data_IF_571172572004
#
_entry.id   IF_571172572004
#
_cell.length_a   1.000
_cell.length_b   1.000
_cell.length_c   1.000
_cell.angle_alpha   90.00
_cell.angle_beta   90.00
_cell.angle_gamma   90.00
#
_symmetry.space_group_name_H-M   'P 1'
#
loop_
_entity.id
_entity.type
_entity.pdbx_description
1 polymer ?
#
# COMPACT_ATOMS: atom_id res chain seq x y z
N UNK A 1 32.59 -7.93 55.84
CA UNK A 1 31.29 -7.55 55.83
C UNK A 1 31.18 -7.01 54.57
N UNK A 2 31.25 -7.99 53.61
CA UNK A 2 30.67 -7.66 52.28
C UNK A 2 29.50 -8.60 52.47
N UNK A 3 28.54 -7.90 53.12
CA UNK A 3 27.74 -6.92 52.64
C UNK A 3 26.04 -7.53 51.95
N UNK A 4 25.52 -7.69 53.04
CA UNK A 4 24.26 -7.99 53.09
C UNK A 4 23.39 -7.29 52.00
N UNK A 5 23.68 -5.91 51.68
CA UNK A 5 22.97 -5.12 50.17
C UNK A 5 23.42 -5.95 48.96
N UNK A 6 24.59 -6.53 48.62
CA UNK A 6 24.38 -6.89 47.64
C UNK A 6 23.89 -7.87 47.49
N UNK A 7 23.46 -9.26 48.76
CA UNK A 7 22.53 -10.16 48.51
C UNK A 7 21.48 -10.06 48.86
N UNK A 8 21.09 -8.53 49.27
CA UNK A 8 19.33 -8.02 49.12
C UNK A 8 19.28 -7.87 47.99
N UNK A 9 19.97 -7.18 47.22
CA UNK A 9 19.67 -6.45 45.76
C UNK A 9 19.52 -7.84 44.91
N UNK A 10 20.36 -8.74 44.77
CA UNK A 10 20.13 -10.25 44.15
C UNK A 10 18.82 -10.40 44.32
N UNK A 11 18.57 -10.65 45.70
CA UNK A 11 17.11 -11.17 46.07
C UNK A 11 16.10 -10.33 45.78
N UNK A 12 16.11 -9.05 45.38
CA UNK A 12 15.09 -7.98 44.88
C UNK A 12 15.14 -8.31 43.28
N UNK A 13 16.16 -8.47 42.62
CA UNK A 13 16.51 -8.52 41.23
C UNK A 13 15.50 -9.64 40.79
N UNK A 14 15.41 -10.79 41.09
CA UNK A 14 15.37 -12.31 41.04
C UNK A 14 13.75 -11.73 41.34
N UNK A 15 12.92 -11.14 42.34
CA UNK A 15 11.74 -11.37 42.93
C UNK A 15 11.15 -10.26 41.80
N UNK A 16 12.07 -9.54 41.16
CA UNK A 16 11.28 -8.61 39.75
C UNK A 16 10.72 -9.58 38.88
N UNK A 17 12.20 -10.34 38.58
CA UNK A 17 12.17 -11.54 37.16
C UNK A 17 11.26 -12.12 37.12
N UNK A 18 10.34 -12.87 38.62
CA UNK A 18 9.71 -13.50 38.68
C UNK A 18 8.00 -12.85 38.59
N UNK A 19 8.25 -11.32 39.02
CA UNK A 19 6.77 -11.04 39.08
C UNK A 19 6.49 -10.77 37.81
N UNK A 20 7.33 -10.46 36.74
CA UNK A 20 7.67 -9.92 35.72
C UNK A 20 7.04 -10.65 34.82
N UNK A 21 7.45 -12.45 34.48
CA UNK A 21 7.14 -13.42 34.24
C UNK A 21 6.01 -13.66 34.33
N UNK A 22 5.59 -13.64 35.82
CA UNK A 22 4.30 -14.05 35.79
C UNK A 22 3.19 -13.11 35.73
N UNK A 23 3.21 -11.91 35.50
CA UNK A 23 2.43 -10.89 35.02
C UNK A 23 2.80 -11.02 33.18
N UNK A 24 3.88 -11.54 32.49
CA UNK A 24 3.62 -11.67 31.12
C UNK A 24 2.80 -13.33 31.24
N UNK A 25 2.81 -13.97 31.95
CA UNK A 25 1.81 -15.07 31.57
C UNK A 25 0.33 -14.62 32.30
N UNK A 26 0.35 -13.85 33.16
CA UNK A 26 -1.13 -13.86 33.24
C UNK A 26 -1.68 -12.87 31.71
N UNK A 27 -0.78 -12.06 31.41
CA UNK A 27 -1.05 -11.26 30.55
C UNK A 27 -1.73 -12.23 29.20
N UNK A 28 -0.88 -13.34 28.93
CA UNK A 28 -1.39 -14.35 27.90
C UNK A 28 -2.83 -15.02 28.52
N UNK A 29 -3.08 -14.81 29.43
CA UNK A 29 -4.29 -15.11 29.50
C UNK A 29 -5.77 -14.51 29.69
N UNK A 30 -5.54 -12.92 29.21
CA UNK A 30 -6.48 -12.18 28.96
C UNK A 30 -7.33 -11.98 27.53
N UNK A 31 -8.37 -11.68 27.28
CA UNK A 31 -8.47 -11.58 25.82
C UNK A 31 -7.47 -10.92 25.08
N UNK A 32 -7.63 -10.81 24.03
CA UNK A 32 -7.18 -9.90 23.02
C UNK A 32 -7.41 -8.67 23.04
N UNK A 33 -6.99 -7.65 23.23
CA UNK A 33 -7.34 -6.32 22.99
C UNK A 33 -8.67 -5.81 22.03
N UNK A 34 -8.54 -6.38 21.29
CA UNK A 34 -9.08 -6.22 20.14
C UNK A 34 -10.16 -7.73 19.71
N UNK A 35 -11.24 -7.05 19.00
CA UNK A 35 -12.27 -8.44 18.17
C UNK A 35 -11.49 -8.72 16.56
N UNK A 36 -11.45 -10.19 16.96
CA UNK A 36 -11.28 -10.81 15.09
C UNK A 36 -12.19 -12.06 15.19
N UNK A 37 -12.97 -11.45 14.13
CA UNK A 37 -13.64 -12.51 13.54
C UNK A 37 -13.18 -12.95 12.10
N UNK A 38 -12.62 -14.29 11.74
CA UNK A 38 -12.24 -14.23 10.84
C UNK A 38 -12.88 -15.60 10.07
N UNK A 39 -13.95 -15.39 8.62
CA UNK A 39 -14.14 -17.01 8.38
C UNK A 39 -14.20 -16.63 6.79
N UNK A 40 -13.34 -15.71 6.45
CA UNK A 40 -12.29 -15.53 5.24
C UNK A 40 -11.33 -15.53 5.35
N UNK A 41 -10.16 -14.96 4.51
CA UNK A 41 -8.41 -14.84 4.30
C UNK A 41 -8.21 -13.74 5.21
N UNK A 42 -7.32 -14.42 5.78
CA UNK A 42 -6.02 -13.13 6.91
C UNK A 42 -4.96 -13.49 5.91
N UNK A 43 -4.05 -12.53 5.79
CA UNK A 43 -2.70 -12.69 5.35
C UNK A 43 -1.84 -11.59 5.96
N UNK A 44 -1.26 -11.96 7.21
CA UNK A 44 -0.51 -10.86 7.83
C UNK A 44 0.93 -11.77 8.08
N UNK A 45 2.30 -11.01 7.85
CA UNK A 45 3.28 -11.50 7.31
C UNK A 45 4.33 -11.12 8.26
N UNK A 46 3.75 -10.22 9.20
CA UNK A 46 4.81 -9.88 10.73
C UNK A 46 3.92 -9.85 11.47
N UNK A 47 2.76 -10.19 11.58
CA UNK A 47 1.87 -10.93 12.69
C UNK A 47 1.33 -9.68 13.25
N UNK A 48 1.08 -8.64 12.83
CA UNK A 48 0.96 -7.23 13.02
C UNK A 48 -0.56 -7.49 13.96
N UNK A 49 0.46 -7.00 15.58
CA UNK A 49 -1.15 -7.27 16.24
C UNK A 49 -2.00 -5.76 15.97
N UNK A 50 -3.36 -5.51 16.33
CA UNK A 50 -4.42 -5.04 16.03
C UNK A 50 -4.60 -4.19 17.56
N UNK A 51 -4.78 -2.78 17.24
CA UNK A 51 -4.78 -1.66 18.64
C UNK A 51 -5.78 -2.13 19.37
N UNK A 52 -5.97 -1.78 20.90
CA UNK A 52 -6.60 -1.99 21.60
C UNK A 52 -8.03 -1.68 21.40
N UNK A 53 -9.34 -1.98 21.47
CA UNK A 53 -10.85 -2.02 20.97
C UNK A 53 -10.94 -2.20 19.59
N UNK A 54 -10.07 -2.57 18.43
CA UNK A 54 -9.87 -2.58 17.26
C UNK A 54 -11.27 -3.96 16.70
N UNK A 55 -11.66 -3.49 15.87
CA UNK A 55 -12.95 -4.56 15.53
C UNK A 55 -13.03 -4.89 14.08
N UNK A 56 -12.33 -6.23 14.02
CA UNK A 56 -11.80 -7.08 12.30
C UNK A 56 -12.77 -7.93 12.24
N UNK A 57 -13.33 -7.80 11.28
CA UNK A 57 -14.73 -8.66 10.55
C UNK A 57 -13.88 -9.20 9.44
N UNK A 58 -13.28 -10.40 8.58
CA UNK A 58 -13.19 -11.19 7.80
C UNK A 58 -14.23 -12.10 7.20
N UNK A 59 -15.30 -11.43 6.36
CA UNK A 59 -16.88 -12.31 6.22
C UNK A 59 -15.81 -13.67 5.41
N UNK A 60 -16.68 -14.69 5.17
CA UNK A 60 -16.48 -15.85 4.54
C UNK A 60 -16.34 -15.02 2.67
N UNK A 61 -15.07 -15.59 1.98
CA UNK A 61 -15.40 -15.07 0.61
C UNK A 61 -14.41 -13.90 0.42
N UNK A 62 -14.09 -13.45 1.39
CA UNK A 62 -13.31 -11.86 1.53
C UNK A 62 -12.23 -12.21 2.17
N UNK A 63 -10.85 -10.76 2.08
CA UNK A 63 -9.69 -11.35 2.46
C UNK A 63 -9.36 -9.34 2.66
N UNK A 64 -8.32 -10.10 3.71
CA UNK A 64 -7.40 -8.79 4.59
C UNK A 64 -6.26 -9.23 4.43
N UNK A 65 -5.48 -8.22 3.35
CA UNK A 65 -4.06 -8.46 3.32
C UNK A 65 -3.01 -7.22 3.89
N UNK A 66 -2.48 -7.39 4.82
CA UNK A 66 -1.59 -6.89 5.67
C UNK A 66 0.04 -6.78 5.05
N UNK A 67 0.36 -5.94 4.79
CA UNK A 67 1.99 -5.95 4.23
C UNK A 67 2.86 -5.92 5.44
N UNK A 68 4.33 -5.79 5.30
CA UNK A 68 5.38 -5.55 6.38
C UNK A 68 5.03 -4.62 7.34
N UNK A 69 5.17 -4.01 8.58
CA UNK A 69 5.69 -3.15 9.51
C UNK A 69 4.21 -2.58 9.56
N UNK A 70 3.18 -2.88 8.79
CA UNK A 70 1.63 -2.31 9.00
C UNK A 70 1.85 -1.54 10.94
N UNK A 71 1.03 -0.42 10.61
CA UNK A 71 0.55 -0.29 12.05
C UNK A 71 -1.15 0.02 11.84
N UNK A 72 -1.94 -0.97 12.64
CA UNK A 72 -3.55 -0.68 13.00
C UNK A 72 -3.52 -0.01 14.44
N UNK A 73 -3.90 0.87 14.85
CA UNK A 73 -4.08 1.77 15.78
C UNK A 73 -5.65 1.23 16.81
N UNK A 74 -5.95 2.00 17.71
CA UNK A 74 -6.72 1.67 18.57
C UNK A 74 -8.18 1.80 17.80
N UNK A 75 -9.18 0.99 18.19
CA UNK A 75 -11.11 1.26 18.18
C UNK A 75 -11.01 1.48 16.02
N UNK A 76 -9.86 1.01 15.90
CA UNK A 76 -9.83 0.54 14.48
C UNK A 76 -11.05 -0.40 13.32
N UNK A 77 -12.11 0.03 12.86
CA UNK A 77 -12.60 -1.25 12.23
C UNK A 77 -11.93 -1.55 10.84
N UNK A 78 -11.93 -2.66 10.52
CA UNK A 78 -11.84 -3.28 9.45
C UNK A 78 -12.83 -4.30 8.84
N UNK A 79 -13.91 -4.39 7.43
CA UNK A 79 -14.15 -4.96 6.86
C UNK A 79 -14.41 -5.22 5.24
N UNK A 80 -13.56 -6.09 5.22
CA UNK A 80 -13.78 -6.31 3.49
C UNK A 80 -14.76 -6.50 2.98
N UNK A 81 -15.29 -6.25 1.88
CA UNK A 81 -16.46 -6.78 1.59
C UNK A 81 -15.80 -8.16 0.39
N UNK A 82 -14.46 -7.84 -0.34
CA UNK A 82 -14.16 -8.66 -1.57
C UNK A 82 -12.55 -8.71 -0.80
N UNK A 83 -11.71 -7.20 -1.11
CA UNK A 83 -10.64 -7.23 -0.99
C UNK A 83 -10.14 -6.29 0.20
N UNK A 84 -9.53 -5.94 1.10
CA UNK A 84 -8.80 -4.93 1.90
C UNK A 84 -7.66 -4.99 1.43
N UNK A 85 -6.41 -4.61 1.15
CA UNK A 85 -5.30 -4.18 0.81
C UNK A 85 -4.47 -3.33 1.37
N UNK A 86 -3.63 -3.59 2.70
CA UNK A 86 -2.93 -2.27 3.20
C UNK A 86 -1.42 -2.52 3.01
N UNK A 87 -0.51 -2.14 2.26
CA UNK A 87 0.96 -2.55 2.12
C UNK A 87 2.02 -2.13 3.06
N UNK A 88 3.15 -2.65 2.97
CA UNK A 88 4.42 -2.15 3.79
C UNK A 88 4.52 -0.84 4.66
N UNK A 89 4.76 -0.52 5.31
CA UNK A 89 4.89 0.57 6.41
C UNK A 89 3.73 1.69 6.48
N UNK A 90 2.75 1.35 6.11
CA UNK A 90 1.63 1.60 6.39
C UNK A 90 0.78 1.97 7.82
N UNK A 91 0.98 3.55 8.07
CA UNK A 91 0.36 3.29 9.47
C UNK A 91 -1.31 4.19 9.26
N UNK A 92 -2.09 3.43 10.01
CA UNK A 92 -3.34 3.69 10.55
C UNK A 92 -3.78 4.09 12.06
N UNK A 93 -3.97 5.35 12.42
CA UNK A 93 -3.88 6.31 13.55
C UNK A 93 -5.73 5.46 14.40
N UNK A 94 -6.02 5.50 15.31
CA UNK A 94 -7.11 4.88 15.97
C UNK A 94 -8.00 5.76 15.74
N UNK A 95 -8.91 5.16 15.57
CA UNK A 95 -10.74 5.45 15.14
C UNK A 95 -10.90 5.54 13.74
N UNK A 96 -10.29 4.68 13.06
CA UNK A 96 -10.52 4.72 11.90
C UNK A 96 -11.58 3.22 11.37
N UNK A 97 -12.19 3.87 10.16
CA UNK A 97 -13.04 2.77 9.46
C UNK A 97 -12.80 2.83 8.25
N UNK A 98 -12.20 1.16 7.68
CA UNK A 98 -12.33 0.59 6.89
C UNK A 98 -12.71 -0.01 6.18
N UNK A 99 -14.21 0.25 5.08
CA UNK A 99 -15.08 -0.76 5.00
C UNK A 99 -15.53 -0.84 3.36
N UNK A 100 -15.54 -2.28 3.32
CA UNK A 100 -15.51 -2.54 1.38
C UNK A 100 -14.23 -3.02 0.53
N UNK A 101 -13.84 -2.52 -0.78
CA UNK A 101 -12.97 -2.85 -1.29
C UNK A 101 -12.26 -1.71 -1.07
N UNK A 102 -10.73 -1.95 -0.92
CA UNK A 102 -9.74 -0.79 -0.97
C UNK A 102 -8.30 -1.60 -1.02
N UNK A 103 -7.48 -0.48 -1.60
CA UNK A 103 -5.97 -0.71 -1.67
C UNK A 103 -5.24 0.20 -1.27
N UNK A 104 -4.81 0.36 0.10
CA UNK A 104 -4.18 1.22 0.38
C UNK A 104 -2.35 0.93 -0.04
N UNK A 105 -1.62 1.74 -0.84
CA UNK A 105 -0.33 1.63 -0.89
C UNK A 105 0.62 1.74 0.44
N UNK A 106 2.21 2.20 -0.09
CA UNK A 106 3.39 1.87 1.12
C UNK A 106 3.36 3.46 1.80
N UNK A 107 3.94 2.94 3.01
CA UNK A 107 4.64 4.05 3.70
C UNK A 107 3.14 5.22 3.67
N UNK A 108 2.03 4.80 3.48
CA UNK A 108 1.09 5.99 3.89
C UNK A 108 0.76 6.35 5.54
N UNK A 109 0.31 7.34 5.94
CA UNK A 109 0.24 8.16 6.75
C UNK A 109 -1.09 8.42 7.13
N UNK A 110 -2.25 7.49 7.93
CA UNK A 110 -3.37 7.58 7.99
C UNK A 110 -3.60 8.76 9.56
N UNK A 111 -3.92 9.51 10.06
CA UNK A 111 -4.13 10.26 11.31
C UNK A 111 -5.69 9.43 11.58
N UNK A 112 -5.69 9.84 12.78
CA UNK A 112 -7.27 9.64 13.57
C UNK A 112 -8.61 9.95 12.82
N UNK A 113 -9.50 9.17 13.04
CA UNK A 113 -10.91 9.26 12.96
C UNK A 113 -11.31 9.13 11.36
N UNK A 114 -10.72 8.81 10.66
CA UNK A 114 -10.61 8.29 8.94
C UNK A 114 -11.74 7.41 8.48
N UNK A 115 -12.51 7.82 7.85
CA UNK A 115 -13.83 6.86 7.38
C UNK A 115 -13.60 7.03 5.77
N UNK A 116 -13.88 5.42 5.21
CA UNK A 116 -13.37 5.41 4.01
C UNK A 116 -14.44 3.84 3.97
N UNK A 117 -15.12 3.92 3.23
CA UNK A 117 -16.40 2.91 2.62
C UNK A 117 -16.17 2.60 0.74
N UNK A 118 -16.08 1.58 0.33
CA UNK A 118 -16.66 1.46 -1.28
C UNK A 118 -17.89 1.59 -1.45
N UNK A 119 -18.68 0.76 -0.46
CA UNK A 119 -19.87 1.07 -0.53
C UNK A 119 -20.85 1.84 -1.63
N UNK A 120 -22.18 1.88 -1.85
CA UNK A 120 -23.15 3.17 -2.46
C UNK A 120 -24.40 2.08 -2.62
N UNK A 121 -25.44 3.33 -2.06
CA UNK A 121 -26.84 3.41 -2.76
C UNK A 121 -27.29 3.58 -3.74
N UNK A 122 -28.30 3.20 -4.30
CA UNK A 122 -28.78 3.40 -5.62
C UNK A 122 -30.42 3.78 -5.40
N UNK A 123 -30.47 5.37 -5.90
CA UNK A 123 -31.62 6.50 -4.95
C UNK A 123 -32.21 6.80 -6.70
N UNK A 124 -31.64 6.70 -7.95
CA UNK A 124 -32.17 7.19 -9.26
C UNK A 124 -32.30 5.93 -9.90
N UNK A 125 -32.24 5.08 -9.99
CA UNK A 125 -33.12 3.78 -10.65
C UNK A 125 -34.08 4.03 -11.29
N UNK A 126 -35.09 4.05 -10.00
CA UNK A 126 -36.28 4.07 -10.16
C UNK A 126 -37.26 5.01 -8.76
N UNK A 127 -37.58 6.73 -9.08
CA UNK A 127 -37.72 7.76 -8.03
C UNK A 127 -39.04 7.68 -7.76
N UNK A 128 -39.72 6.33 -8.19
CA UNK A 128 -41.63 5.80 -7.68
C UNK A 128 -41.49 5.20 -6.80
N UNK A 129 -40.37 3.91 -6.57
CA UNK A 129 -40.17 3.05 -5.28
C UNK A 129 -39.55 3.77 -3.90
N UNK A 130 -39.30 2.72 -3.13
CA UNK A 130 -38.82 3.46 -1.76
C UNK A 130 -36.82 3.50 -2.38
N UNK A 131 -35.88 3.97 -1.52
CA UNK A 131 -34.06 3.72 -2.40
C UNK A 131 -34.22 1.98 -1.97
N UNK A 132 -34.49 1.87 -0.47
CA UNK A 132 -34.37 0.62 0.14
C UNK A 132 -34.59 -0.41 -1.26
N UNK A 133 -35.73 -0.45 -2.08
CA UNK A 133 -36.26 -1.32 -2.78
C UNK A 133 -35.76 -1.04 -3.72
N UNK A 134 -35.29 -0.24 -4.54
CA UNK A 134 -34.18 0.38 -5.52
C UNK A 134 -32.82 -0.12 -5.15
N UNK A 135 -32.30 -1.06 -4.34
CA UNK A 135 -31.08 -1.70 -3.79
C UNK A 135 -31.66 -3.02 -3.73
N UNK A 136 -32.37 -3.68 -3.54
CA UNK A 136 -33.59 -5.25 -3.97
C UNK A 136 -32.68 -5.57 -5.41
N UNK A 137 -33.24 -4.30 -6.18
CA UNK A 137 -33.18 -4.50 -7.75
C UNK A 137 -31.98 -4.66 -8.16
N UNK A 138 -31.16 -4.07 -7.85
CA UNK A 138 -29.66 -4.00 -7.59
C UNK A 138 -29.07 -5.83 -7.72
N UNK A 139 -29.44 -6.29 -6.55
CA UNK A 139 -29.22 -7.86 -6.53
C UNK A 139 -29.10 -8.80 -7.88
N UNK A 140 -30.12 -8.46 -8.94
CA UNK A 140 -30.59 -9.51 -10.01
C UNK A 140 -29.85 -8.25 -10.76
N UNK A 141 -29.03 -7.53 -10.55
CA UNK A 141 -28.20 -6.78 -12.33
C UNK A 141 -27.04 -7.24 -11.77
N UNK A 142 -25.97 -7.80 -12.70
CA UNK A 142 -24.64 -8.07 -11.91
C UNK A 142 -23.75 -6.53 -12.76
N UNK A 143 -24.32 -5.83 -13.58
CA UNK A 143 -23.54 -4.56 -14.27
C UNK A 143 -23.63 -3.74 -12.50
N UNK A 144 -24.85 -4.06 -12.04
CA UNK A 144 -25.47 -2.65 -11.27
C UNK A 144 -24.62 -3.28 -9.73
N UNK A 145 -24.51 -4.56 -9.40
CA UNK A 145 -24.22 -5.17 -8.38
C UNK A 145 -22.31 -5.04 -8.57
N UNK A 146 -21.90 -4.69 -9.47
CA UNK A 146 -20.28 -4.62 -9.79
C UNK A 146 -20.47 -2.95 -9.51
N UNK A 147 -20.82 -2.18 -9.62
CA UNK A 147 -20.84 -0.71 -9.64
C UNK A 147 -21.25 -0.46 -8.01
N UNK A 148 -22.08 -1.15 -6.94
CA UNK A 148 -21.99 -1.33 -5.52
C UNK A 148 -21.12 -1.06 -4.84
N UNK A 149 -20.08 -1.59 -5.09
CA UNK A 149 -18.83 -1.43 -4.45
C UNK A 149 -17.84 -0.98 -5.34
N UNK A 150 -17.40 0.04 -5.29
CA UNK A 150 -16.18 0.87 -5.79
C UNK A 150 -15.22 0.68 -5.15
N UNK A 151 -14.19 0.55 -5.36
CA UNK A 151 -13.02 0.26 -4.99
C UNK A 151 -12.46 1.74 -4.80
N UNK A 152 -11.58 2.02 -3.62
CA UNK A 152 -10.89 2.91 -2.83
C UNK A 152 -9.32 2.39 -3.39
N UNK A 153 -8.84 3.50 -3.73
CA UNK A 153 -7.36 3.41 -4.07
C UNK A 153 -6.46 4.62 -3.45
N UNK A 154 -5.79 3.97 -2.29
CA UNK A 154 -4.66 5.31 -1.92
C UNK A 154 -3.14 4.73 -2.45
N UNK A 155 -2.88 5.19 -3.41
CA UNK A 155 -0.88 5.37 -3.69
C UNK A 155 -0.45 4.88 -2.33
N UNK A 156 1.01 5.08 -2.78
CA UNK A 156 2.20 4.83 -2.07
C UNK A 156 2.51 6.38 -1.64
N UNK A 157 3.26 6.43 -0.48
CA UNK A 157 3.82 7.77 0.44
C UNK A 157 2.09 8.70 0.52
N UNK A 158 0.91 8.30 0.69
CA UNK A 158 -0.05 9.88 0.93
C UNK A 158 -0.25 9.96 2.38
N UNK A 159 -0.52 11.22 2.95
CA UNK A 159 -0.86 11.69 4.15
C UNK A 159 -2.28 12.22 4.29
N UNK A 160 -2.83 11.35 5.07
CA UNK A 160 -4.18 11.23 5.12
C UNK A 160 -4.28 12.20 6.65
N UNK A 161 -4.75 13.56 6.49
CA UNK A 161 -5.47 14.10 8.00
C UNK A 161 -6.68 13.51 8.80
N UNK A 162 -6.45 14.27 10.19
CA UNK A 162 -7.75 13.98 10.74
C UNK A 162 -8.96 14.01 10.38
N UNK A 163 -9.78 13.18 10.64
CA UNK A 163 -11.62 13.33 10.39
C UNK A 163 -12.00 13.70 8.70
N UNK A 164 -11.06 13.15 8.01
CA UNK A 164 -11.33 12.59 6.73
C UNK A 164 -12.06 11.55 6.14
N UNK A 165 -13.05 12.19 5.08
CA UNK A 165 -13.90 11.59 4.72
C UNK A 165 -13.66 11.24 3.43
N UNK A 166 -14.25 9.82 2.49
CA UNK A 166 -13.55 9.69 1.39
C UNK A 166 -15.22 8.74 0.48
N UNK A 167 -15.45 9.75 -0.22
CA UNK A 167 -16.54 8.92 -1.37
C UNK A 167 -15.80 7.90 -1.93
N UNK A 168 -16.78 6.61 -2.50
CA UNK A 168 -16.53 5.35 -2.86
C UNK A 168 -15.77 5.93 -4.18
N UNK A 169 -15.11 4.85 -5.09
CA UNK A 169 -14.24 4.88 -6.29
C UNK A 169 -14.05 5.99 -6.63
N UNK A 170 -12.99 6.41 -5.73
CA UNK A 170 -11.96 7.08 -6.40
C UNK A 170 -10.06 7.00 -5.86
N UNK A 171 -9.69 7.62 -6.67
CA UNK A 171 -8.08 6.94 -6.70
C UNK A 171 -7.31 8.20 -5.94
N UNK A 172 -6.70 8.38 -4.84
CA UNK A 172 -5.29 9.54 -4.39
C UNK A 172 -4.20 8.76 -5.04
N UNK A 173 -3.33 9.61 -5.71
CA UNK A 173 -2.58 9.78 -6.22
C UNK A 173 -0.99 9.73 -5.45
N UNK A 174 0.22 9.28 -5.88
CA UNK A 174 0.99 9.04 -5.04
C UNK A 174 1.79 10.50 -4.35
N UNK A 175 1.91 10.05 -3.16
CA UNK A 175 2.76 11.52 -2.57
C UNK A 175 1.50 12.18 -2.51
N UNK A 176 0.12 12.55 -2.52
CA UNK A 176 -0.65 13.76 -1.89
C UNK A 176 -0.48 13.45 -0.63
N UNK A 177 -1.36 14.64 -0.18
CA UNK A 177 -1.77 15.22 1.22
C UNK A 177 -3.11 15.83 1.07
N UNK A 178 -3.92 15.09 1.61
CA UNK A 178 -5.35 15.52 2.11
C UNK A 178 -5.50 15.94 3.82
N UNK A 179 -5.68 17.55 3.66
CA UNK A 179 -5.74 18.11 5.01
C UNK A 179 -7.38 17.87 5.95
N UNK A 180 -7.38 18.06 7.15
CA UNK A 180 -7.79 17.17 8.13
C UNK A 180 -8.81 18.21 7.60
N UNK A 181 -10.30 17.30 8.16
CA UNK A 181 -11.85 17.47 8.09
C UNK A 181 -12.31 17.69 6.62
N UNK A 182 -11.55 17.33 5.53
CA UNK A 182 -12.11 17.51 3.98
C UNK A 182 -12.65 15.90 3.99
N UNK A 183 -13.94 16.14 2.54
CA UNK A 183 -14.44 15.17 2.15
C UNK A 183 -14.00 15.44 0.99
N UNK A 184 -13.48 14.10 0.47
CA UNK A 184 -12.98 14.15 -0.84
C UNK A 184 -13.92 13.32 -1.92
N UNK A 185 -14.10 14.00 -2.87
CA UNK A 185 -15.32 13.55 -4.05
C UNK A 185 -14.76 13.76 -5.12
N UNK A 186 -13.92 13.34 -5.47
CA UNK A 186 -13.35 13.03 -6.86
C UNK A 186 -11.68 12.72 -6.81
N UNK A 187 -10.82 11.77 -7.56
CA UNK A 187 -9.97 11.44 -7.07
C UNK A 187 -8.79 12.75 -7.34
N UNK A 188 -7.54 12.29 -6.67
CA UNK A 188 -6.54 13.52 -6.33
C UNK A 188 -5.57 13.19 -7.24
N UNK A 189 -5.23 14.13 -7.90
CA UNK A 189 -3.65 13.81 -9.01
C UNK A 189 -2.18 13.57 -7.84
N UNK A 190 -1.35 12.63 -8.40
CA UNK A 190 0.05 12.43 -7.97
C UNK A 190 0.65 13.79 -7.51
N UNK A 191 1.53 13.98 -6.11
CA UNK A 191 1.63 14.88 -5.32
C UNK A 191 0.62 16.02 -5.44
N UNK A 192 -0.22 16.00 -5.04
CA UNK A 192 -1.07 16.79 -4.67
C UNK A 192 -1.68 17.21 -3.25
N UNK A 193 -1.58 18.30 -3.30
CA UNK A 193 -2.27 18.89 -1.52
C UNK A 193 -3.75 19.44 -1.49
N UNK A 194 -4.50 18.97 -1.19
CA UNK A 194 -6.12 19.00 -1.12
C UNK A 194 -6.59 19.40 0.13
N UNK A 195 -7.72 19.78 0.26
CA UNK A 195 -8.58 20.10 1.70
C UNK A 195 -9.88 21.06 1.19
N UNK A 196 -10.75 20.94 2.22
CA UNK A 196 -11.91 21.39 1.93
C UNK A 196 -13.45 20.28 1.72
N UNK A 197 -14.42 20.82 2.18
CA UNK A 197 -15.92 20.25 1.69
C UNK A 197 -16.28 21.07 0.87
N UNK A 198 -16.29 20.55 -0.49
CA UNK A 198 -16.13 19.06 -1.08
C UNK A 198 -14.30 19.71 -1.53
N UNK A 199 -13.66 18.87 -1.13
CA UNK A 199 -11.91 18.84 -0.89
C UNK A 199 -11.74 19.17 -2.74
N UNK A 200 -10.69 20.69 -2.48
CA UNK A 200 -9.53 21.41 -3.33
C UNK A 200 -8.31 21.30 -3.53
N UNK A 201 -7.93 20.95 -4.79
CA UNK A 201 -6.33 21.16 -4.76
C UNK A 201 -6.34 22.54 -4.65
N UNK A 202 -5.40 22.64 -3.23
CA UNK A 202 -4.76 24.26 -3.05
C UNK A 202 -3.35 24.00 -4.00
N UNK A 203 -2.62 23.35 -3.73
CA UNK A 203 -1.38 23.27 -4.60
C UNK A 203 -0.77 21.85 -4.78
N UNK A 204 0.13 22.28 -6.21
CA UNK A 204 1.19 20.75 -5.69
C UNK A 204 2.24 20.90 -4.71
N UNK A 205 2.86 19.85 -3.97
CA UNK A 205 3.73 19.34 -3.48
C UNK A 205 5.26 18.87 -4.24
N UNK A 206 5.04 18.71 -5.08
CA UNK A 206 6.13 18.49 -6.64
C UNK A 206 4.94 19.04 -8.12
N UNK A 207 5.55 19.83 -9.01
CA UNK A 207 4.99 19.89 -10.12
C UNK A 207 5.76 18.60 -10.95
N UNK A 208 4.71 17.22 -10.95
CA UNK A 208 5.22 16.15 -11.14
C UNK A 208 5.00 16.18 -12.97
N UNK A 209 6.12 16.16 -13.57
CA UNK A 209 5.81 16.02 -14.71
C UNK A 209 6.85 14.91 -15.54
N UNK A 210 5.97 13.53 -15.77
CA UNK A 210 7.18 12.73 -15.97
C UNK A 210 8.49 13.09 -17.41
N UNK A 211 9.90 12.85 -16.76
CA UNK A 211 10.97 13.17 -17.72
C UNK A 211 11.10 12.42 -18.69
N UNK A 212 12.05 12.27 -19.38
CA UNK A 212 12.03 11.60 -20.41
C UNK A 212 13.73 10.38 -19.95
N UNK A 213 14.07 10.88 -18.81
CA UNK A 213 15.46 9.94 -18.75
C UNK A 213 15.02 10.39 -16.55
N UNK A 214 15.05 8.68 -16.23
CA UNK A 214 15.42 9.12 -14.38
C UNK A 214 16.81 7.80 -14.11
N UNK A 215 17.30 8.57 -13.24
CA UNK A 215 18.56 7.57 -13.09
C UNK A 215 18.22 7.40 -11.51
N UNK A 216 18.95 6.37 -10.89
CA UNK A 216 18.81 6.06 -9.34
C UNK A 216 19.79 6.77 -8.61
N UNK A 217 20.38 7.60 -8.97
CA UNK A 217 21.50 8.48 -8.32
C UNK A 217 21.04 10.03 -8.58
N UNK A 218 20.04 10.40 -8.76
CA UNK A 218 19.93 11.85 -8.99
C UNK A 218 18.07 11.97 -8.36
N UNK A 219 18.17 12.44 -6.81
CA UNK A 219 17.31 12.24 -6.31
C UNK A 219 15.99 13.37 -6.44
N UNK A 220 16.06 14.20 -7.82
CA UNK A 220 14.83 14.37 -8.65
C UNK A 220 14.26 13.58 -9.01
N UNK A 221 14.96 12.71 -9.84
CA UNK A 221 14.20 11.37 -10.07
C UNK A 221 13.52 10.31 -9.33
N UNK A 222 13.56 10.60 -8.27
CA UNK A 222 12.96 9.61 -6.86
C UNK A 222 10.92 9.96 -7.26
N UNK A 223 10.53 10.73 -7.49
CA UNK A 223 9.39 10.78 -7.43
C UNK A 223 8.57 9.73 -8.84
N UNK A 224 9.23 9.83 -9.70
CA UNK A 224 9.08 8.93 -11.24
C UNK A 224 9.31 7.59 -10.96
N UNK A 225 10.27 6.80 -10.41
CA UNK A 225 10.39 5.54 -9.27
C UNK A 225 8.86 5.40 -8.92
N UNK A 226 7.67 5.71 -9.40
CA UNK A 226 6.24 5.54 -9.22
C UNK A 226 5.40 4.46 -8.15
N UNK A 227 5.20 3.38 -8.84
CA UNK A 227 5.08 2.18 -7.86
C UNK A 227 6.03 0.75 -7.56
N UNK A 228 5.84 0.53 -6.56
CA UNK A 228 6.83 -0.77 -6.17
C UNK A 228 8.13 -0.69 -6.28
N UNK A 229 8.89 0.34 -6.07
CA UNK A 229 10.06 0.51 -5.70
C UNK A 229 10.65 0.40 -3.48
N UNK A 230 11.47 -0.06 -4.02
CA UNK A 230 12.06 -0.01 -1.85
C UNK A 230 12.80 1.02 -1.89
N UNK A 231 11.85 1.92 -1.63
CA UNK A 231 12.41 3.85 -1.24
C UNK A 231 12.80 3.91 0.26
N UNK A 232 12.23 3.31 1.28
CA UNK A 232 12.45 3.89 2.90
C UNK A 232 13.99 3.52 2.75
N UNK A 233 14.71 4.59 3.80
CA UNK A 233 16.05 4.73 3.95
C UNK A 233 16.48 3.45 4.70
N UNK A 234 15.97 2.70 5.51
CA UNK A 234 16.39 1.19 5.08
C UNK A 234 16.48 0.65 4.43
N UNK A 235 15.67 0.34 3.58
CA UNK A 235 15.67 -0.56 2.53
C UNK A 235 16.47 0.06 1.51
N UNK A 236 16.78 1.30 1.31
CA UNK A 236 18.38 1.78 0.10
C UNK A 236 19.75 1.60 1.14
N UNK A 237 19.40 1.65 2.46
CA UNK A 237 20.88 2.01 2.76
C UNK A 237 21.03 0.02 2.69
N UNK A 238 20.78 -1.21 2.99
CA UNK A 238 20.48 -2.57 2.51
C UNK A 238 20.87 -2.95 1.53
N UNK A 239 20.95 -2.03 0.79
CA UNK A 239 20.58 -2.77 -0.84
C UNK A 239 21.47 -1.48 -1.67
N UNK A 240 22.57 -0.93 -0.83
CA UNK A 240 22.97 0.40 -1.36
C UNK A 240 24.77 0.07 -2.30
N UNK A 241 25.09 -1.63 -2.18
CA UNK A 241 26.12 -2.08 -2.81
C UNK A 241 25.67 -2.27 -3.99
N UNK A 242 24.50 -2.47 -4.41
CA UNK A 242 23.70 -2.49 -5.83
C UNK A 242 23.73 -1.50 -6.83
N UNK A 243 23.89 -0.44 -6.20
CA UNK A 243 23.67 0.81 -7.14
C UNK A 243 22.76 0.84 -8.20
N UNK A 244 21.78 1.20 -7.56
CA UNK A 244 20.58 0.90 -7.64
C UNK A 244 19.05 0.82 -7.15
N UNK A 245 17.79 1.31 -7.40
CA UNK A 245 16.53 0.55 -6.84
C UNK A 245 15.98 -0.83 -6.86
N UNK A 246 16.03 -1.27 -5.86
CA UNK A 246 15.34 -2.85 -5.36
C UNK A 246 13.78 -2.61 -6.46
N UNK A 247 13.45 -3.30 -6.90
CA UNK A 247 12.22 -3.47 -7.37
C UNK A 247 10.99 -4.98 -6.96
N UNK A 248 9.86 -4.53 -6.45
CA UNK A 248 8.78 -5.89 -6.54
C UNK A 248 8.60 -6.45 -7.71
N UNK A 249 7.72 -7.76 -7.68
CA UNK A 249 7.84 -7.79 -9.22
C UNK A 249 6.97 -7.35 -9.93
N UNK A 250 5.82 -6.47 -9.80
CA UNK A 250 5.15 -5.18 -10.33
C UNK A 250 5.71 -3.85 -9.90
N UNK A 251 6.17 -2.80 -10.97
CA UNK A 251 6.40 -1.96 -10.48
C UNK A 251 6.55 -1.10 -11.07
N UNK A 252 5.77 0.45 -11.23
CA UNK A 252 5.76 1.48 -12.23
C UNK A 252 6.44 2.53 -12.46
N UNK A 253 7.21 2.79 -13.64
CA UNK A 253 7.75 4.14 -13.64
C UNK A 253 6.88 5.38 -14.66
N UNK A 254 7.16 6.40 -14.18
CA UNK A 254 6.62 7.50 -14.58
C UNK A 254 7.55 8.35 -15.77
N UNK A 255 8.01 8.38 -16.97
CA UNK A 255 8.20 8.94 -17.75
C UNK A 255 7.55 8.72 -19.22
N UNK A 256 7.94 10.07 -19.71
CA UNK A 256 6.96 10.71 -20.92
C UNK A 256 7.70 9.85 -22.28
N UNK A 257 6.79 9.06 -22.76
CA UNK A 257 7.08 9.03 -24.12
C UNK A 257 5.98 8.58 -25.46
N UNK A 258 6.02 8.52 -26.61
CA UNK A 258 5.49 8.68 -27.97
C UNK A 258 5.28 6.87 -28.19
N UNK A 259 4.42 7.22 -28.98
CA UNK A 259 3.87 5.67 -30.25
C UNK A 259 5.32 5.91 -30.87
N UNK A 260 5.99 4.61 -30.84
CA UNK A 260 7.18 4.35 -32.01
C UNK A 260 8.91 4.69 -31.49
N UNK A 261 8.54 5.36 -30.20
CA UNK A 261 10.23 5.65 -29.49
C UNK A 261 10.22 4.22 -28.53
N UNK A 262 11.40 3.91 -27.94
CA UNK A 262 12.61 3.21 -27.33
C UNK A 262 12.01 3.60 -26.34
N UNK A 263 11.41 2.93 -25.11
CA UNK A 263 12.23 2.99 -23.49
C UNK A 263 13.12 2.18 -22.99
N UNK A 264 14.22 2.14 -23.00
CA UNK A 264 15.31 1.68 -22.32
C UNK A 264 15.27 1.76 -20.52
N UNK A 265 15.32 0.37 -20.38
CA UNK A 265 15.84 0.02 -18.89
C UNK A 265 16.73 -0.53 -18.68
N UNK A 266 17.49 0.16 -17.94
CA UNK A 266 19.05 -0.56 -17.13
C UNK A 266 19.16 -1.08 -15.82
N UNK A 267 19.12 -2.40 -15.99
CA UNK A 267 19.06 -3.13 -14.68
C UNK A 267 19.78 -4.17 -15.02
N UNK A 268 19.80 -4.73 -13.50
CA UNK A 268 20.61 -6.20 -13.24
C UNK A 268 19.70 -6.78 -11.89
N UNK A 269 19.75 -8.66 -12.70
CA UNK A 269 19.22 -9.32 -11.65
C UNK A 269 20.25 -9.88 -10.77
N UNK A 270 19.99 -10.07 -9.28
CA UNK A 270 21.16 -10.17 -8.42
C UNK A 270 20.39 -11.79 -7.55
N UNK A 271 19.34 -12.14 -7.83
CA UNK A 271 18.56 -13.70 -7.69
C UNK A 271 19.06 -14.35 -8.69
N UNK A 272 19.30 -15.73 -7.87
CA UNK A 272 20.22 -16.95 -8.30
C UNK A 272 19.01 -17.67 -9.82
N UNK A 273 17.91 -17.48 -9.25
CA UNK A 273 16.93 -17.82 -10.27
C UNK A 273 16.54 -16.77 -11.43
N UNK A 274 16.79 -17.32 -12.88
CA UNK A 274 16.41 -17.06 -13.83
C UNK A 274 15.34 -15.72 -13.98
N UNK A 275 15.54 -14.63 -14.14
CA UNK A 275 14.33 -13.99 -13.90
C UNK A 275 14.17 -13.10 -15.40
N UNK A 276 13.03 -12.36 -16.16
CA UNK A 276 12.59 -12.02 -17.11
C UNK A 276 11.82 -10.60 -16.75
N UNK A 277 12.33 -9.41 -17.47
CA UNK A 277 11.79 -8.27 -17.58
C UNK A 277 11.11 -8.51 -18.42
N UNK A 278 9.16 -7.79 -18.10
CA UNK A 278 8.21 -7.67 -19.33
C UNK A 278 7.52 -6.30 -18.97
N UNK A 279 7.61 -5.79 -20.32
CA UNK A 279 6.86 -4.64 -21.10
C UNK A 279 5.69 -4.87 -21.47
N UNK A 280 4.60 -4.60 -21.48
CA UNK A 280 3.19 -5.02 -22.23
C UNK A 280 3.24 -6.55 -23.11
N UNK A 281 3.47 -7.65 -23.86
CA UNK A 281 4.03 -8.59 -24.74
C UNK A 281 5.29 -8.98 -25.13
N UNK A 282 6.34 -7.83 -24.46
CA UNK A 282 7.63 -7.80 -25.02
C UNK A 282 8.64 -8.68 -23.72
N UNK A 283 9.25 -9.44 -23.72
CA UNK A 283 10.27 -9.75 -22.53
C UNK A 283 11.65 -10.21 -22.80
N UNK A 284 12.33 -9.55 -21.77
CA UNK A 284 13.93 -9.99 -21.64
C UNK A 284 14.60 -10.91 -20.66
N UNK A 285 15.42 -11.46 -20.78
CA UNK A 285 15.77 -12.59 -20.34
C UNK A 285 16.71 -11.40 -19.59
N UNK A 286 17.16 -11.58 -17.75
CA UNK A 286 17.53 -10.31 -16.94
C UNK A 286 19.33 -11.31 -16.86
N UNK A 287 20.14 -10.48 -17.05
CA UNK A 287 21.76 -11.10 -16.31
C UNK A 287 22.11 -10.59 -15.28
N UNK A 288 23.19 -10.89 -14.61
CA UNK A 288 23.24 -10.38 -12.97
C UNK A 288 24.62 -9.31 -13.13
N UNK A 289 24.46 -8.62 -14.43
CA UNK A 289 25.52 -7.57 -14.51
C UNK A 289 24.63 -6.48 -15.02
N UNK A 290 24.55 -4.66 -14.78
CA UNK A 290 23.85 -4.26 -15.90
C UNK A 290 23.59 -4.04 -17.12
N UNK A 291 22.48 -4.26 -17.63
CA UNK A 291 22.40 -4.44 -18.90
C UNK A 291 21.02 -4.08 -19.48
N UNK A 292 21.11 -2.83 -20.09
CA UNK A 292 20.41 -2.44 -21.12
C UNK A 292 19.02 -2.73 -21.89
N UNK A 293 18.03 -3.16 -21.34
CA UNK A 293 16.69 -2.99 -22.39
C UNK A 293 16.23 -2.56 -22.88
N UNK A 294 15.96 -2.45 -24.09
CA UNK A 294 14.97 -1.55 -24.72
C UNK A 294 13.58 -2.52 -25.45
N UNK A 295 12.43 -1.30 -25.19
CA UNK A 295 11.28 -2.04 -25.98
C UNK A 295 10.50 -1.00 -26.40
N UNK A 296 10.08 -1.56 -27.75
CA UNK A 296 9.04 -0.15 -28.48
C UNK A 296 7.96 -0.52 -28.26
N UNK A 297 7.50 1.16 -27.84
CA UNK A 297 6.42 1.54 -27.25
C UNK A 297 4.71 1.43 -28.33
N UNK A 298 4.17 1.26 -28.36
CA UNK A 298 3.04 0.71 -29.19
C UNK A 298 1.74 2.16 -29.06
N UNK A 299 2.10 2.78 -27.88
CA UNK A 299 1.23 3.89 -27.76
C UNK A 299 1.88 4.91 -27.32
N UNK A 300 1.80 6.15 -27.33
CA UNK A 300 2.00 7.15 -25.87
C UNK A 300 1.94 7.39 -25.14
N UNK A 301 2.59 7.59 -23.77
CA UNK A 301 2.05 7.47 -22.38
C UNK A 301 3.16 8.41 -21.70
N UNK A 302 2.61 8.53 -20.49
CA UNK A 302 3.49 9.10 -19.19
C UNK A 302 3.83 7.91 -17.74
N UNK A 303 3.23 6.42 -18.21
CA UNK A 303 3.46 5.79 -17.23
C UNK A 303 3.57 4.11 -17.63
N UNK A 304 4.87 3.29 -17.07
CA UNK A 304 4.45 2.46 -17.26
C UNK A 304 4.66 1.15 -16.78
N UNK A 305 4.19 0.36 -16.46
CA UNK A 305 3.74 -0.80 -15.89
C UNK A 305 5.08 -1.86 -16.31
N UNK A 306 5.97 -2.49 -15.35
CA UNK A 306 6.66 -3.85 -15.52
C UNK A 306 6.74 -4.29 -14.88
N UNK A 307 6.66 -5.11 -15.33
CA UNK A 307 7.35 -7.34 -14.63
C UNK A 307 7.81 -7.71 -13.82
N UNK A 308 8.82 -8.30 -13.51
CA UNK A 308 9.72 -9.49 -13.21
C UNK A 308 8.47 -11.14 -13.02
N UNK A 309 9.34 -11.59 -13.86
CA UNK A 309 8.70 -12.83 -13.63
C UNK A 309 9.67 -13.81 -13.71
N UNK A 310 9.65 -14.78 -12.41
CA UNK A 310 10.36 -15.98 -12.71
C UNK A 310 9.75 -17.17 -13.55
N UNK A 311 10.74 -18.16 -13.82
CA UNK A 311 10.70 -19.39 -14.82
C UNK A 311 9.53 -20.07 -14.33
N UNK A 312 9.57 -20.38 -12.58
CA UNK A 312 8.45 -20.79 -11.92
C UNK A 312 6.89 -19.72 -11.47
N UNK A 313 6.40 -20.24 -11.98
CA UNK A 313 5.12 -19.70 -11.64
C UNK A 313 4.31 -19.99 -10.30
N UNK A 314 5.48 -19.03 -9.76
CA UNK A 314 4.82 -18.92 -7.80
C UNK A 314 4.19 -17.65 -7.77
N UNK A 315 3.01 -17.97 -6.69
CA UNK A 315 2.30 -16.71 -6.83
C UNK A 315 2.78 -15.64 -5.98
N UNK A 316 3.86 -15.48 -5.31
CA UNK A 316 4.39 -14.16 -4.45
C UNK A 316 4.53 -13.03 -5.30
N UNK A 317 3.32 -12.50 -5.52
CA UNK A 317 3.34 -11.39 -6.41
C UNK A 317 3.63 -9.95 -5.43
N UNK A 318 4.39 -10.13 -4.27
CA UNK A 318 4.62 -8.66 -3.37
C UNK A 318 5.84 -9.18 -2.97
N UNK A 319 6.96 -9.38 -3.01
CA UNK A 319 7.95 -9.52 -2.76
C UNK A 319 9.30 -8.91 -3.61
N UNK A 320 10.39 -8.11 -3.18
CA UNK A 320 11.48 -7.87 -3.83
C UNK A 320 11.85 -8.79 -4.53
N UNK A 321 12.02 -8.58 -5.72
CA UNK A 321 12.65 -9.47 -6.27
C UNK A 321 14.32 -10.05 -6.70
N UNK A 322 14.81 -9.28 -5.87
CA UNK A 322 16.43 -8.81 -6.10
C UNK A 322 16.79 -8.72 -7.66
N UNK A 323 16.11 -7.66 -8.04
CA UNK A 323 16.39 -6.75 -9.12
C UNK A 323 15.96 -5.38 -8.81
N UNK A 324 17.34 -4.74 -9.69
CA UNK A 324 17.81 -3.40 -9.49
C UNK A 324 17.75 -2.40 -10.64
N UNK A 325 17.20 -1.53 -10.66
CA UNK A 325 16.72 -0.39 -11.72
C UNK A 325 17.77 0.68 -11.24
N UNK A 326 18.60 0.88 -12.26
CA UNK A 326 19.52 2.23 -12.26
C UNK A 326 19.32 3.20 -12.99
N UNK A 327 18.64 3.33 -14.32
CA UNK A 327 18.23 3.78 -15.47
C UNK A 327 17.08 3.33 -15.66
N UNK A 328 15.68 4.50 -15.93
CA UNK A 328 15.38 4.12 -17.15
C UNK A 328 14.98 5.73 -18.47
N UNK A 329 15.50 5.20 -19.97
CA UNK A 329 15.18 6.20 -20.32
C UNK A 329 14.04 6.10 -21.73
N UNK A 330 13.98 7.24 -22.37
CA UNK A 330 13.33 6.82 -23.35
C UNK A 330 14.13 7.54 -25.14
N UNK A 331 14.56 6.54 -25.91
CA UNK A 331 15.25 6.95 -27.04
C UNK A 331 14.14 6.95 -28.59
N UNK A 332 14.96 7.67 -29.43
CA UNK A 332 14.68 8.10 -30.76
C UNK A 332 14.97 7.03 -31.79
#
# INVERSE_FOLDING_TARGET
MFSLRKIKKALIDRMIQIVDWRLIEFRKTLPPAYNLICDGELYNPSNVGFGAGSNIVIPKGSKLILGKNVYIGRNVEIGPAQTIVIDDFTSIQDRCTILGNLKIGRYCVFASNINISSGQHYFELNPFINIKDQDLNVTTNESLLKDHHREVIVEDDCWIGTNVFFKNGLKIGKGSIIGANSVVTKSIPPYSIVAGIPARVLRKRLDFKPPKSIRYDDEKSFPYFYEGFLMSHEERDSNSEHLGLAVRSSFKVAISFQEGESVSIVCKNVDPTKKYLQIEDQRRALTNVYTKYSFEMKRSGEMIELKILSSEDSLDNQRSCNVFISECSVEK
#
